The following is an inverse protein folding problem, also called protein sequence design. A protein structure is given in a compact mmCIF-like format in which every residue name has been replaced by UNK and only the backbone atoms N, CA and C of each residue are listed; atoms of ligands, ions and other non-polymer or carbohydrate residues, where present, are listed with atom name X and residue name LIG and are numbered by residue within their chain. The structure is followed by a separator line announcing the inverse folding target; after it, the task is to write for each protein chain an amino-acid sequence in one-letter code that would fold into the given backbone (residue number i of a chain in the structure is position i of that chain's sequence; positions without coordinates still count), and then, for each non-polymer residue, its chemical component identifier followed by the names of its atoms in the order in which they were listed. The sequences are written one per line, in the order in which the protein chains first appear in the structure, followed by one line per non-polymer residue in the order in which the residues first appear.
data_IF_594878634252
#
_entry.id   IF_594878634252
#
_cell.length_a   1.000
_cell.length_b   1.000
_cell.length_c   1.000
_cell.angle_alpha   90.00
_cell.angle_beta   90.00
_cell.angle_gamma   90.00
#
_symmetry.space_group_name_H-M   'P 1'
#
loop_
_entity.id
_entity.type
_entity.pdbx_description
1 polymer ?
#
# COMPACT_ATOMS: atom_id res chain seq x y z
N UNK A 1 -13.77 6.04 -6.35
CA UNK A 1 -14.03 4.39 -5.71
C UNK A 1 -14.26 4.70 -4.18
N UNK A 2 -15.38 4.42 -3.34
CA UNK A 2 -15.80 4.66 -1.97
C UNK A 2 -15.24 3.65 -1.42
N UNK A 3 -15.49 3.59 -0.42
CA UNK A 3 -14.96 2.60 0.97
C UNK A 3 -16.18 1.13 0.64
N UNK A 4 -17.53 1.32 -0.03
CA UNK A 4 -18.08 0.37 -0.56
C UNK A 4 -17.99 -0.70 -1.58
N UNK A 5 -17.00 -0.23 -2.20
CA UNK A 5 -16.64 -1.45 -3.04
C UNK A 5 -15.96 -2.58 -2.84
N UNK A 6 -15.03 -2.37 -1.84
CA UNK A 6 -14.40 -3.49 -1.05
C UNK A 6 -14.83 -4.51 -0.71
N UNK A 7 -15.77 -3.54 0.23
CA UNK A 7 -16.74 -4.25 1.55
C UNK A 7 -17.67 -5.56 0.84
N UNK A 8 -18.50 -4.76 -0.58
CA UNK A 8 -19.27 -6.25 -1.08
C UNK A 8 -18.49 -7.21 -1.69
N UNK A 9 -17.63 -6.42 -2.27
CA UNK A 9 -16.92 -8.09 -2.58
C UNK A 9 -16.11 -9.59 -1.99
N UNK A 10 -16.11 -8.88 -0.45
CA UNK A 10 -16.32 -10.04 0.52
C UNK A 10 -17.65 -10.50 1.28
N UNK A 11 -18.52 -9.83 0.88
CA UNK A 11 -20.05 -9.69 1.43
C UNK A 11 -19.78 -9.34 2.91
N UNK A 12 -19.23 -8.21 3.43
CA UNK A 12 -19.05 -8.00 4.62
C UNK A 12 -19.26 -6.17 4.81
N UNK A 13 -21.01 -5.97 4.80
CA UNK A 13 -21.09 -4.79 4.96
C UNK A 13 -20.64 -4.07 6.75
N UNK A 14 -20.77 -2.55 6.81
CA UNK A 14 -20.33 -2.04 7.99
C UNK A 14 -21.73 -2.24 9.05
N UNK A 15 -21.60 -2.18 10.22
CA UNK A 15 -22.43 -1.50 11.08
C UNK A 15 -22.53 -0.65 11.10
N UNK A 16 -23.85 -0.11 11.14
CA UNK A 16 -24.26 1.51 10.83
C UNK A 16 -23.18 1.91 12.68
N UNK A 17 -22.52 3.29 12.04
CA UNK A 17 -22.17 3.75 13.10
C UNK A 17 -23.23 4.78 13.83
N UNK A 18 -23.27 4.69 15.29
CA UNK A 18 -24.57 5.79 16.18
C UNK A 18 -23.45 6.07 17.11
N UNK A 19 -23.60 7.68 17.81
CA UNK A 19 -23.18 8.29 18.51
C UNK A 19 -23.73 7.77 20.06
N UNK A 20 -23.05 7.77 21.29
CA UNK A 20 -23.61 8.10 22.29
C UNK A 20 -23.73 9.54 22.91
N UNK A 21 -24.73 10.15 22.78
CA UNK A 21 -24.31 11.76 23.63
C UNK A 21 -24.26 11.37 25.25
N UNK A 22 -23.19 11.25 25.87
CA UNK A 22 -23.21 11.70 27.49
C UNK A 22 -24.17 12.61 27.81
N UNK A 23 -25.00 11.96 28.88
CA UNK A 23 -26.17 12.75 29.74
C UNK A 23 -25.60 12.60 31.06
N UNK A 24 -25.49 14.24 31.63
CA UNK A 24 -24.81 14.37 32.55
C UNK A 24 -25.94 13.40 33.97
N UNK A 25 -25.12 12.89 34.73
CA UNK A 25 -25.70 11.77 35.70
C UNK A 25 -27.26 12.42 36.28
N UNK A 26 -27.13 13.32 36.61
CA UNK A 26 -27.51 13.90 37.80
C UNK A 26 -29.38 13.77 37.21
N UNK A 27 -29.65 12.60 36.97
CA UNK A 27 -31.63 12.78 37.09
C UNK A 27 -32.12 11.34 35.76
N UNK A 28 -31.33 10.32 35.64
CA UNK A 28 -31.45 9.87 34.95
C UNK A 28 -32.60 8.69 35.62
N UNK A 29 -33.77 8.41 35.51
CA UNK A 29 -34.23 6.82 35.72
C UNK A 29 -33.84 5.96 35.69
N UNK A 30 -34.11 4.57 36.56
CA UNK A 30 -33.37 3.38 36.06
C UNK A 30 -33.92 2.77 34.54
N UNK A 31 -34.49 2.91 34.07
CA UNK A 31 -35.38 2.72 32.82
C UNK A 31 -34.34 3.31 31.71
N UNK A 32 -33.96 4.66 31.84
CA UNK A 32 -32.99 5.05 31.12
C UNK A 32 -31.49 4.75 31.56
N UNK A 33 -30.89 4.49 32.31
CA UNK A 33 -30.18 4.38 32.86
C UNK A 33 -29.68 2.73 31.95
N UNK A 34 -30.56 1.58 31.90
CA UNK A 34 -30.50 0.71 31.29
C UNK A 34 -31.15 0.77 29.90
N UNK A 35 -31.36 1.48 29.46
CA UNK A 35 -31.30 2.15 28.04
C UNK A 35 -30.24 2.46 27.52
N UNK A 36 -29.30 3.35 28.37
CA UNK A 36 -28.08 3.91 28.40
C UNK A 36 -27.07 2.59 28.41
N UNK A 37 -26.80 1.83 29.51
CA UNK A 37 -26.33 0.29 29.29
C UNK A 37 -26.14 -0.50 28.07
N UNK A 38 -27.41 -0.67 27.86
CA UNK A 38 -27.59 -1.36 26.37
C UNK A 38 -27.07 -0.62 25.27
N UNK A 39 -27.50 0.31 25.10
CA UNK A 39 -26.72 1.47 23.57
C UNK A 39 -24.99 1.44 24.18
N UNK A 40 -24.73 1.56 24.98
CA UNK A 40 -23.05 1.59 24.92
C UNK A 40 -22.90 0.05 24.85
N UNK A 41 -23.35 -0.98 24.86
CA UNK A 41 -22.84 -2.64 24.54
C UNK A 41 -23.32 -2.64 23.75
N UNK A 42 -24.44 -1.81 22.71
CA UNK A 42 -24.41 -1.99 21.55
C UNK A 42 -23.46 -1.22 20.24
N UNK A 43 -22.64 -0.29 21.36
CA UNK A 43 -21.58 0.59 20.50
C UNK A 43 -20.84 0.07 20.42
N UNK A 44 -20.30 -0.66 21.75
CA UNK A 44 -19.05 -1.25 21.94
C UNK A 44 -18.32 -2.53 20.52
N UNK A 45 -20.11 -3.17 20.71
CA UNK A 45 -20.03 -4.30 20.05
C UNK A 45 -20.08 -3.83 17.81
N UNK A 46 -20.49 -2.76 18.17
CA UNK A 46 -21.15 -2.11 16.49
C UNK A 46 -18.99 -2.06 16.43
N UNK A 47 -18.58 -1.23 17.19
CA UNK A 47 -16.95 -0.61 17.07
C UNK A 47 -15.82 -2.04 16.99
N UNK A 48 -16.27 -2.93 17.67
CA UNK A 48 -15.64 -4.33 17.70
C UNK A 48 -15.82 -5.31 16.29
N UNK A 49 -16.74 -5.27 15.86
CA UNK A 49 -17.65 -5.99 14.41
C UNK A 49 -16.93 -4.83 13.68
N UNK A 50 -17.00 -4.23 13.22
CA UNK A 50 -15.93 -3.20 12.03
C UNK A 50 -14.43 -3.14 12.30
N UNK A 51 -13.92 -3.17 13.23
CA UNK A 51 -12.44 -3.47 13.58
C UNK A 51 -11.90 -4.67 13.07
N UNK A 52 -12.92 -5.41 13.54
CA UNK A 52 -12.61 -7.08 13.09
C UNK A 52 -12.76 -7.53 11.54
N UNK A 53 -13.64 -6.91 10.75
CA UNK A 53 -14.49 -6.90 9.71
C UNK A 53 -13.40 -6.54 8.60
N UNK A 54 -12.62 -4.63 9.03
CA UNK A 54 -11.85 -4.32 8.19
C UNK A 54 -10.28 -5.10 8.63
N UNK A 55 -10.25 -5.64 9.56
CA UNK A 55 -8.66 -6.67 9.84
C UNK A 55 -9.32 -7.91 8.75
N UNK A 56 -10.30 -8.59 8.42
CA UNK A 56 -10.55 -9.67 7.61
C UNK A 56 -10.27 -9.14 6.18
N UNK A 57 -10.90 -8.07 5.99
CA UNK A 57 -11.03 -7.83 4.52
C UNK A 57 -9.79 -7.63 4.36
N UNK A 58 -8.65 -6.79 5.39
CA UNK A 58 -7.01 -6.68 5.10
C UNK A 58 -6.39 -7.62 4.52
N UNK A 59 -6.52 -8.58 5.40
CA UNK A 59 -6.37 -10.45 5.59
C UNK A 59 -7.06 -11.16 4.50
N UNK A 60 -7.57 -10.93 3.58
CA UNK A 60 -8.21 -11.81 2.42
C UNK A 60 -7.82 -11.02 1.37
N UNK A 61 -7.54 -10.17 1.32
CA UNK A 61 -6.83 -8.96 -0.14
C UNK A 61 -5.50 -9.72 -0.09
N UNK A 62 -4.95 -9.43 0.73
CA UNK A 62 -3.61 -10.10 1.38
C UNK A 62 -3.40 -11.89 0.82
N UNK A 63 -4.56 -12.26 1.06
CA UNK A 63 -4.21 -13.70 0.62
C UNK A 63 -4.56 -14.31 -0.88
N UNK A 64 -5.43 -13.66 -1.31
CA UNK A 64 -5.57 -12.77 -2.86
C UNK A 64 -4.17 -12.18 -3.83
N UNK A 65 -3.60 -11.69 -3.26
CA UNK A 65 -2.74 -10.46 -3.39
C UNK A 65 -1.51 -11.64 -3.58
N UNK A 66 -1.23 -12.66 -2.38
CA UNK A 66 -0.39 -13.85 -2.27
C UNK A 66 -0.29 -14.78 -3.17
N UNK A 67 -1.39 -15.49 -3.33
CA UNK A 67 -1.80 -16.22 -4.30
C UNK A 67 -1.52 -15.70 -5.92
N UNK A 68 -2.06 -14.76 -6.30
CA UNK A 68 -1.95 -14.07 -7.79
C UNK A 68 0.09 -14.02 -7.75
N UNK A 69 0.58 -13.81 -6.80
CA UNK A 69 1.82 -13.31 -6.99
C UNK A 69 2.67 -14.38 -6.84
N UNK A 70 2.25 -15.61 -6.10
CA UNK A 70 3.18 -16.54 -6.24
C UNK A 70 2.91 -17.33 -7.57
N UNK A 71 1.55 -17.13 -8.37
CA UNK A 71 1.44 -18.02 -9.56
C UNK A 71 2.55 -16.82 -10.78
N UNK A 72 2.20 -16.34 -10.55
CA UNK A 72 3.19 -14.93 -11.44
C UNK A 72 4.44 -14.79 -11.22
N UNK A 73 5.61 -14.78 -10.25
CA UNK A 73 6.29 -15.14 -10.05
C UNK A 73 7.23 -17.14 -10.48
N UNK A 74 6.02 -18.01 -10.31
CA UNK A 74 5.97 -18.96 -10.67
C UNK A 74 6.19 -19.25 -12.35
N UNK A 75 5.10 -18.09 -12.83
CA UNK A 75 5.52 -18.20 -14.29
C UNK A 75 6.42 -17.90 -14.84
N UNK A 76 7.21 -16.88 -14.41
CA UNK A 76 8.65 -16.06 -14.64
C UNK A 76 9.50 -16.83 -14.55
N UNK A 77 9.66 -17.88 -13.21
CA UNK A 77 10.76 -18.90 -12.75
C UNK A 77 11.04 -20.06 -13.67
N UNK A 78 9.15 -20.58 -14.27
CA UNK A 78 9.58 -21.75 -15.09
C UNK A 78 9.15 -21.43 -16.01
N UNK A 79 8.77 -21.05 -16.65
CA UNK A 79 8.77 -20.29 -18.06
C UNK A 79 7.23 -20.41 -18.69
N UNK A 80 6.28 -21.13 -17.84
CA UNK A 80 4.86 -21.69 -18.10
C UNK A 80 3.84 -20.88 -17.48
N UNK A 81 3.40 -20.73 -18.61
CA UNK A 81 2.21 -19.99 -18.02
C UNK A 81 1.18 -20.68 -17.44
N UNK A 82 0.77 -20.18 -16.17
CA UNK A 82 0.05 -20.80 -15.23
C UNK A 82 -1.73 -20.04 -15.32
N UNK A 83 -2.13 -20.60 -16.68
CA UNK A 83 -3.88 -20.46 -16.11
C UNK A 83 -4.24 -20.00 -15.45
N UNK A 84 -5.08 -19.03 -15.23
CA UNK A 84 -5.92 -18.88 -13.78
C UNK A 84 -7.54 -18.13 -14.48
N UNK A 85 -8.43 -19.05 -13.70
CA UNK A 85 -9.74 -18.28 -13.45
C UNK A 85 -9.42 -18.26 -12.26
N UNK A 86 -9.47 -16.53 -12.50
CA UNK A 86 -9.47 -15.87 -10.91
C UNK A 86 -11.03 -16.43 -10.32
N UNK A 87 -11.53 -17.14 -9.98
CA UNK A 87 -13.07 -16.67 -9.15
C UNK A 87 -13.34 -15.54 -9.21
N UNK A 88 -14.62 -14.62 -9.28
CA UNK A 88 -15.46 -14.25 -9.14
C UNK A 88 -15.84 -13.87 -7.90
N UNK A 89 -14.81 -13.89 -6.74
CA UNK A 89 -15.82 -13.82 -5.76
C UNK A 89 -16.88 -12.60 -4.86
N UNK A 90 -17.41 -12.66 -5.69
CA UNK A 90 -18.66 -12.26 -4.97
C UNK A 90 -19.55 -12.94 -4.21
N UNK A 91 -19.53 -12.64 -2.92
CA UNK A 91 -20.41 -13.27 -1.67
C UNK A 91 -21.58 -12.33 -1.38
N UNK A 92 -22.71 -12.91 -1.20
CA UNK A 92 -24.01 -12.33 -0.95
C UNK A 92 -23.89 -12.57 0.41
N UNK A 93 -24.14 -10.93 1.18
CA UNK A 93 -24.07 -10.35 2.39
C UNK A 93 -25.74 -11.20 3.11
N UNK A 94 -25.24 -12.65 3.34
CA UNK A 94 -26.36 -13.72 4.18
C UNK A 94 -26.67 -13.54 5.58
N UNK A 95 -25.73 -12.06 6.08
CA UNK A 95 -25.76 -12.37 7.11
C UNK A 95 -26.46 -11.00 7.37
N UNK A 96 -26.92 -10.14 7.13
CA UNK A 96 -27.80 -9.04 7.63
C UNK A 96 -28.68 -9.19 8.32
N UNK A 97 -29.61 -10.26 8.52
CA UNK A 97 -30.23 -10.40 9.99
C UNK A 97 -29.76 -10.69 10.89
N UNK A 98 -28.79 -11.86 10.85
CA UNK A 98 -28.07 -11.95 12.21
C UNK A 98 -27.89 -10.69 13.23
N UNK A 99 -27.66 -11.33 14.52
CA UNK A 99 -27.19 -10.57 15.90
C UNK A 99 -25.62 -10.30 15.77
N UNK A 100 -25.23 -8.90 15.93
CA UNK A 100 -23.78 -8.66 16.03
C UNK A 100 -22.75 -9.76 17.05
N UNK A 101 -23.38 -10.05 17.84
CA UNK A 101 -22.60 -10.98 18.75
C UNK A 101 -22.23 -11.95 17.65
N UNK A 102 -23.23 -12.98 16.54
CA UNK A 102 -23.10 -14.33 15.99
C UNK A 102 -22.09 -13.84 14.68
N UNK A 103 -22.49 -12.12 14.01
CA UNK A 103 -21.40 -11.37 13.03
C UNK A 103 -19.99 -11.61 13.49
N UNK A 104 -19.93 -11.07 14.64
CA UNK A 104 -18.38 -11.38 15.40
C UNK A 104 -17.76 -12.49 15.79
N UNK A 105 -18.62 -13.83 16.10
CA UNK A 105 -18.15 -15.26 15.85
C UNK A 105 -18.20 -15.29 14.52
N UNK A 106 -18.39 -15.20 13.86
CA UNK A 106 -18.57 -15.65 12.25
C UNK A 106 -17.22 -14.81 11.53
N UNK A 107 -16.77 -13.99 11.94
CA UNK A 107 -15.64 -12.94 11.05
C UNK A 107 -14.49 -13.51 11.70
N UNK A 108 -14.60 -14.15 13.25
CA UNK A 108 -13.35 -14.64 13.92
C UNK A 108 -13.30 -16.29 13.37
N UNK A 109 -14.30 -16.72 13.02
CA UNK A 109 -13.72 -18.03 12.35
C UNK A 109 -13.20 -17.93 11.07
N UNK A 110 -13.88 -16.87 9.80
CA UNK A 110 -13.18 -16.41 8.89
C UNK A 110 -11.62 -16.24 8.55
N UNK A 111 -11.68 -15.25 9.64
CA UNK A 111 -10.23 -14.45 9.87
C UNK A 111 -9.29 -15.79 10.12
N UNK A 112 -9.52 -16.56 11.35
CA UNK A 112 -8.96 -18.20 12.10
C UNK A 112 -8.38 -18.36 10.60
N UNK A 113 -9.35 -19.04 9.76
CA UNK A 113 -9.35 -19.74 8.10
C UNK A 113 -8.66 -19.11 7.54
N UNK A 114 -8.92 -17.93 7.21
CA UNK A 114 -7.56 -16.76 6.37
C UNK A 114 -6.38 -17.24 6.33
N UNK A 115 -5.91 -16.84 7.85
CA UNK A 115 -4.77 -17.03 8.91
C UNK A 115 -4.29 -18.47 8.19
N UNK A 116 -4.62 -19.73 8.34
CA UNK A 116 -4.07 -20.94 8.47
C UNK A 116 -2.97 -21.34 7.40
N UNK A 117 -3.36 -20.59 6.20
CA UNK A 117 -1.70 -20.86 5.34
C UNK A 117 -0.71 -19.78 4.96
N UNK A 118 -1.30 -18.61 5.96
CA UNK A 118 -0.90 -17.11 5.34
C UNK A 118 0.92 -17.20 5.47
N UNK A 119 1.25 -17.56 6.38
CA UNK A 119 2.62 -17.50 6.74
C UNK A 119 3.38 -18.46 5.82
N UNK A 120 2.62 -19.29 5.57
CA UNK A 120 3.58 -20.54 4.76
C UNK A 120 3.39 -20.10 2.93
N UNK A 121 2.16 -19.53 2.62
CA UNK A 121 2.40 -19.01 1.05
C UNK A 121 2.80 -17.13 0.88
N UNK A 122 3.42 -16.70 1.84
CA UNK A 122 3.73 -15.63 2.49
C UNK A 122 5.99 -16.64 2.12
N UNK A 123 5.86 -16.99 3.03
CA UNK A 123 7.03 -17.80 3.09
C UNK A 123 7.41 -18.02 1.32
N UNK A 124 7.08 -18.51 0.80
CA UNK A 124 7.18 -19.19 -0.42
C UNK A 124 7.19 -18.08 -1.49
N UNK A 125 6.26 -17.62 -1.22
CA UNK A 125 6.29 -16.32 -2.12
C UNK A 125 7.52 -15.07 -2.33
N UNK A 126 8.51 -15.39 -0.97
CA UNK A 126 9.84 -14.47 -0.51
C UNK A 126 10.90 -15.51 -1.43
N UNK A 127 10.61 -16.64 -1.10
CA UNK A 127 11.77 -17.81 -2.14
C UNK A 127 11.64 -17.81 -2.94
N UNK A 128 10.60 -17.30 -3.56
CA UNK A 128 10.47 -17.70 -5.24
C UNK A 128 11.06 -15.99 -5.97
N UNK A 129 10.71 -14.98 -4.99
CA UNK A 129 11.39 -13.60 -5.47
C UNK A 129 12.79 -13.78 -5.32
N UNK A 130 13.32 -14.31 -4.14
CA UNK A 130 14.33 -14.42 -3.82
C UNK A 130 15.36 -15.24 -5.26
N UNK A 131 14.60 -16.14 -5.45
CA UNK A 131 15.35 -16.94 -6.62
C UNK A 131 15.10 -16.08 -8.09
N UNK A 132 14.09 -15.70 -8.26
CA UNK A 132 14.13 -14.96 -9.19
C UNK A 132 15.15 -13.61 -9.12
N UNK A 133 15.11 -12.88 -8.64
CA UNK A 133 15.87 -11.73 -8.47
C UNK A 133 17.26 -12.26 -8.51
N UNK A 134 17.90 -13.61 -7.66
CA UNK A 134 19.47 -14.30 -8.10
C UNK A 134 19.08 -14.68 -9.49
N UNK A 135 18.51 -15.45 -9.87
CA UNK A 135 18.96 -15.21 -11.24
C UNK A 135 18.87 -14.31 -12.65
N UNK A 136 17.93 -13.51 -12.23
CA UNK A 136 17.58 -12.15 -12.83
C UNK A 136 19.05 -11.07 -12.76
N UNK A 137 19.71 -11.02 -11.64
CA UNK A 137 20.90 -10.28 -11.80
C UNK A 137 22.05 -10.37 -12.24
N UNK A 138 22.62 -11.59 -12.87
CA UNK A 138 23.46 -12.01 -13.72
C UNK A 138 22.90 -11.28 -15.14
N UNK A 139 21.76 -11.44 -15.90
CA UNK A 139 21.34 -10.26 -16.75
C UNK A 139 20.42 -9.42 -17.05
N UNK A 140 20.85 -8.34 -15.55
CA UNK A 140 20.03 -7.52 -15.49
C UNK A 140 19.73 -6.26 -16.30
N UNK A 141 18.54 -5.50 -16.55
CA UNK A 141 17.94 -5.08 -18.09
C UNK A 141 18.56 -3.28 -17.98
N UNK A 142 18.58 -2.89 -18.66
CA UNK A 142 18.88 -1.32 -18.57
C UNK A 142 18.22 -0.91 -17.94
N UNK A 143 18.81 0.13 -16.79
CA UNK A 143 18.25 1.09 -16.13
C UNK A 143 17.46 1.90 -17.25
N UNK A 144 16.06 2.90 -16.24
CA UNK A 144 15.43 2.85 -16.83
C UNK A 144 15.74 4.36 -17.39
N UNK A 145 16.77 5.05 -16.73
CA UNK A 145 17.01 6.60 -17.23
C UNK A 145 19.00 6.25 -16.94
N UNK A 146 19.40 7.17 -17.28
CA UNK A 146 21.40 6.97 -17.73
C UNK A 146 21.85 7.30 -16.17
N UNK A 147 21.19 7.98 -15.33
CA UNK A 147 21.72 8.23 -14.07
C UNK A 147 20.67 7.73 -12.95
N UNK A 148 19.93 6.31 -13.19
CA UNK A 148 19.44 6.23 -12.06
C UNK A 148 20.46 5.59 -11.50
N UNK A 149 19.87 6.35 -9.95
CA UNK A 149 20.32 5.86 -8.37
C UNK A 149 20.80 4.49 -8.37
N UNK A 150 21.57 3.86 -7.38
CA UNK A 150 21.24 2.16 -6.69
C UNK A 150 20.56 2.59 -5.77
N UNK A 151 20.18 3.41 -5.06
CA UNK A 151 19.49 3.23 -3.98
C UNK A 151 18.34 4.12 -3.86
N UNK A 152 16.97 4.26 -3.66
CA UNK A 152 15.50 4.77 -3.78
C UNK A 152 15.09 5.11 -2.41
N UNK A 153 14.87 5.93 -1.59
CA UNK A 153 14.29 6.24 -0.34
C UNK A 153 12.69 6.05 -0.41
N UNK A 154 11.59 5.54 0.77
CA UNK A 154 10.65 5.49 0.95
C UNK A 154 10.11 6.18 1.84
N UNK A 155 10.28 7.89 2.53
CA UNK A 155 9.12 7.91 3.87
C UNK A 155 7.93 7.01 3.61
N UNK A 156 7.17 6.09 4.69
CA UNK A 156 5.92 5.53 4.89
C UNK A 156 5.45 6.08 6.38
N UNK A 157 3.89 5.96 6.82
CA UNK A 157 3.43 6.17 7.36
C UNK A 157 2.49 4.95 8.16
N UNK A 158 2.10 4.94 8.86
CA UNK A 158 0.35 3.66 9.01
C UNK A 158 -0.54 4.63 8.50
N UNK A 159 -1.44 3.93 8.05
CA UNK A 159 -3.08 4.66 6.92
C UNK A 159 -2.62 5.69 5.85
N UNK A 160 -1.49 5.46 5.21
CA UNK A 160 -1.13 6.24 4.02
C UNK A 160 -1.76 5.65 3.08
N UNK A 161 -1.89 5.47 2.12
CA UNK A 161 -2.47 5.39 0.74
C UNK A 161 -1.70 4.31 -0.11
N UNK A 162 -0.33 4.04 0.83
CA UNK A 162 -0.15 2.90 0.18
C UNK A 162 0.25 1.69 1.56
N UNK A 163 -0.43 0.59 1.10
CA UNK A 163 0.08 -0.54 1.96
C UNK A 163 1.26 -1.14 2.29
N UNK A 164 1.73 -0.95 3.44
CA UNK A 164 3.00 -1.09 3.92
C UNK A 164 2.68 -2.42 4.38
N UNK A 165 3.84 -3.84 4.30
CA UNK A 165 3.83 -5.06 5.41
C UNK A 165 5.59 -5.76 4.82
N UNK A 166 5.75 -5.59 6.17
CA UNK A 166 7.39 -6.04 6.10
C UNK A 166 7.61 -7.37 5.40
N UNK A 167 6.72 -8.36 5.54
CA UNK A 167 7.04 -9.32 4.29
C UNK A 167 6.49 -9.26 3.19
N UNK A 168 5.85 -8.12 2.88
CA UNK A 168 5.05 -8.28 1.08
C UNK A 168 5.68 -6.79 0.70
N UNK A 169 6.18 -5.76 1.30
CA UNK A 169 6.75 -4.55 0.80
C UNK A 169 5.73 -3.66 1.00
N UNK A 170 5.55 -3.02 -0.63
CA UNK A 170 4.86 -1.62 -0.93
C UNK A 170 3.88 -2.01 -1.61
N UNK A 171 2.41 -1.62 -1.77
CA UNK A 171 1.43 -1.86 -2.40
C UNK A 171 0.63 -0.54 -2.24
N UNK A 172 -0.31 -0.16 -3.63
CA UNK A 172 -0.91 0.61 -4.01
C UNK A 172 -1.85 0.48 -2.73
N UNK A 173 -2.81 1.44 -2.34
CA UNK A 173 -4.00 1.45 -1.39
C UNK A 173 -5.05 1.62 -2.70
N UNK A 174 -6.30 1.05 -2.77
CA UNK A 174 -7.44 0.95 -3.46
C UNK A 174 -7.46 0.09 -5.02
N UNK A 175 -6.96 -0.89 -5.18
CA UNK A 175 -7.15 -1.88 -5.96
C UNK A 175 -7.75 -3.44 -5.72
N UNK A 176 -8.21 -4.08 -5.76
CA UNK A 176 -8.98 -5.66 -5.83
C UNK A 176 -7.98 -6.14 -6.97
N UNK A 177 -6.90 -6.26 -6.95
CA UNK A 177 -5.70 -7.14 -8.08
C UNK A 177 -4.94 -6.44 -8.68
N UNK A 178 -4.49 -5.94 -7.72
CA UNK A 178 -2.86 -5.70 -8.42
C UNK A 178 -1.97 -6.45 -8.22
N UNK A 179 -2.61 -7.43 -9.71
CA UNK A 179 -1.30 -8.32 -9.93
C UNK A 179 0.01 -7.63 -10.04
N UNK A 180 1.30 -8.10 -9.34
CA UNK A 180 2.47 -8.11 -10.07
C UNK A 180 2.18 -7.48 -11.77
N UNK A 181 2.86 -6.44 -12.02
CA UNK A 181 2.75 -5.83 -13.30
C UNK A 181 4.78 -6.35 -14.17
N UNK A 182 5.08 -7.27 -13.84
CA UNK A 182 6.75 -7.23 -14.61
C UNK A 182 6.63 -6.90 -16.45
N UNK A 183 6.87 -6.01 -16.43
CA UNK A 183 6.98 -6.26 -18.08
C UNK A 183 8.65 -6.03 -18.25
N UNK A 184 8.51 -6.45 -19.30
CA UNK A 184 10.08 -6.31 -20.59
C UNK A 184 10.39 -4.89 -20.84
N UNK A 185 10.99 -3.71 -20.32
CA UNK A 185 10.81 -2.17 -20.19
C UNK A 185 11.20 -1.77 -19.17
N UNK A 186 10.33 -0.21 -19.57
CA UNK A 186 10.53 0.48 -18.11
C UNK A 186 8.76 1.34 -18.14
N UNK A 187 8.72 1.54 -17.17
CA UNK A 187 7.42 2.05 -16.92
C UNK A 187 6.66 3.39 -18.02
N UNK A 188 8.00 4.14 -18.14
CA UNK A 188 7.59 4.87 -19.36
C UNK A 188 7.72 3.90 -20.64
N UNK A 189 8.01 2.97 -21.61
CA UNK A 189 7.57 2.10 -22.21
C UNK A 189 6.17 1.71 -22.19
N UNK A 190 5.88 1.66 -20.75
CA UNK A 190 4.16 0.47 -20.72
C UNK A 190 3.60 1.19 -21.20
N UNK A 191 3.34 1.99 -21.44
CA UNK A 191 2.15 3.16 -21.37
C UNK A 191 0.93 3.02 -20.26
N UNK A 192 1.02 2.41 -19.34
CA UNK A 192 0.03 2.69 -17.93
C UNK A 192 0.35 3.62 -17.36
N UNK A 193 0.66 4.75 -17.47
CA UNK A 193 0.56 5.85 -16.67
C UNK A 193 -0.05 6.73 -17.76
N UNK A 194 -1.00 7.77 -17.91
CA UNK A 194 -1.48 8.41 -18.85
C UNK A 194 -1.21 9.83 -17.66
N UNK A 195 -1.61 11.13 -18.32
CA UNK A 195 -1.86 12.55 -17.62
C UNK A 195 -2.31 13.07 -16.32
N UNK A 196 -3.64 11.91 -16.01
CA UNK A 196 -4.24 12.03 -15.72
C UNK A 196 -4.05 11.43 -13.80
N UNK A 197 -3.22 9.94 -14.26
CA UNK A 197 -2.82 9.00 -13.25
C UNK A 197 -1.45 9.84 -13.05
N UNK A 198 -0.83 10.54 -13.45
CA UNK A 198 0.57 11.10 -13.11
C UNK A 198 0.29 12.53 -12.43
N UNK A 199 -1.09 13.12 -12.70
CA UNK A 199 -1.12 14.11 -11.94
C UNK A 199 -1.70 13.84 -10.85
N UNK A 200 -2.71 13.35 -10.64
CA UNK A 200 -3.45 12.65 -9.73
C UNK A 200 -2.29 12.56 -8.30
N UNK A 201 -1.41 11.71 -8.80
CA UNK A 201 -0.13 11.29 -8.18
C UNK A 201 0.93 12.00 -7.74
N UNK A 202 1.30 13.17 -8.09
CA UNK A 202 1.49 14.06 -7.80
C UNK A 202 0.90 15.23 -6.78
N UNK A 203 -0.22 15.85 -7.87
CA UNK A 203 -1.21 16.75 -6.99
C UNK A 203 -2.28 16.10 -6.30
N UNK A 204 -2.75 15.34 -6.64
CA UNK A 204 -3.91 14.58 -6.23
C UNK A 204 -4.11 14.14 -4.55
N UNK A 205 -5.42 14.50 -4.11
CA UNK A 205 -5.25 13.52 -3.07
C UNK A 205 -6.13 11.66 -3.05
N UNK A 206 -6.17 11.56 -4.25
CA UNK A 206 -6.88 10.22 -4.22
C UNK A 206 -5.99 9.19 -4.66
N UNK A 207 -6.49 8.02 -4.42
CA UNK A 207 -4.95 6.97 -4.44
C UNK A 207 -4.49 6.80 -6.09
N UNK A 208 -3.27 6.44 -5.84
CA UNK A 208 -2.99 5.54 -7.52
C UNK A 208 -2.13 4.68 -7.54
N UNK A 209 -2.04 3.83 -8.50
CA UNK A 209 -1.25 2.84 -8.85
C UNK A 209 0.45 2.95 -8.29
N UNK A 210 0.83 4.51 -7.96
CA UNK A 210 1.99 4.61 -8.28
C UNK A 210 2.43 5.01 -6.61
N UNK A 211 3.80 4.34 -6.22
CA UNK A 211 4.50 4.13 -5.11
C UNK A 211 5.62 5.19 -5.69
N UNK A 212 5.05 6.47 -4.60
CA UNK A 212 6.28 7.70 -4.66
C UNK A 212 7.96 6.76 -3.89
N UNK A 213 8.73 7.68 -4.53
CA UNK A 213 10.30 6.93 -4.18
C UNK A 213 11.20 8.57 -4.43
N UNK A 214 12.21 8.63 -3.82
CA UNK A 214 13.03 9.97 -3.99
C UNK A 214 14.26 9.42 -3.74
N UNK A 215 15.38 9.54 -4.50
CA UNK A 215 16.83 9.11 -4.38
C UNK A 215 17.28 10.64 -3.69
N UNK A 216 17.01 11.76 -3.27
CA UNK A 216 17.04 12.60 -2.44
C UNK A 216 16.79 12.19 -0.82
N UNK A 217 17.95 12.11 0.14
CA UNK A 217 17.54 12.50 1.74
C UNK A 217 16.97 13.45 1.99
N UNK A 218 17.18 14.66 1.36
CA UNK A 218 17.19 15.87 1.67
C UNK A 218 15.52 16.22 1.73
N UNK A 219 15.17 15.84 0.38
CA UNK A 219 13.76 15.60 0.09
C UNK A 219 12.63 14.94 0.76
N UNK A 220 13.05 13.22 1.26
CA UNK A 220 12.63 12.59 2.21
C UNK A 220 12.44 12.96 3.64
N UNK A 221 13.47 14.32 4.15
CA UNK A 221 13.12 14.63 5.39
C UNK A 221 12.72 16.15 5.44
N UNK A 222 12.69 17.00 4.32
CA UNK A 222 11.49 17.93 4.25
C UNK A 222 10.23 17.24 4.23
N UNK A 223 9.92 16.26 3.54
CA UNK A 223 8.40 15.89 3.68
C UNK A 223 8.02 14.95 4.76
N UNK A 224 8.93 14.25 5.52
CA UNK A 224 8.76 14.29 6.90
C UNK A 224 8.07 15.41 8.09
N UNK A 225 9.22 16.66 7.75
CA UNK A 225 8.80 17.57 8.55
C UNK A 225 7.54 18.29 8.60
N UNK A 226 6.82 17.82 7.51
CA UNK A 226 5.03 18.06 7.62
C UNK A 226 4.86 17.66 8.00
N UNK A 227 4.99 15.93 8.29
CA UNK A 227 4.04 15.04 9.06
C UNK A 227 3.78 15.32 10.72
N UNK A 228 2.69 15.50 11.14
CA UNK A 228 2.00 15.73 11.86
C UNK A 228 1.83 14.51 13.16
N UNK A 229 3.37 14.12 13.52
CA UNK A 229 3.34 13.35 14.41
C UNK A 229 3.62 13.23 15.95
N UNK A 230 2.65 12.57 16.60
CA UNK A 230 2.65 12.76 18.12
C UNK A 230 3.83 11.83 18.54
N UNK A 231 4.15 10.95 17.91
CA UNK A 231 5.35 9.93 17.89
C UNK A 231 6.08 9.62 16.47
N UNK A 232 7.41 10.35 16.84
CA UNK A 232 8.34 10.11 15.88
C UNK A 232 9.24 8.94 15.95
N UNK A 233 8.86 7.82 17.05
CA UNK A 233 9.58 6.50 17.11
C UNK A 233 9.40 5.50 15.67
N UNK A 234 10.30 4.64 15.55
CA UNK A 234 10.45 3.95 14.70
C UNK A 234 11.33 3.91 13.34
N UNK A 235 10.99 2.94 12.75
CA UNK A 235 11.92 2.81 11.17
C UNK A 235 10.64 3.30 10.12
N UNK A 236 10.89 4.48 9.67
CA UNK A 236 9.27 4.88 9.12
C UNK A 236 10.37 5.07 7.25
N UNK A 237 11.48 4.77 7.40
CA UNK A 237 12.09 5.19 5.71
C UNK A 237 12.88 3.92 5.32
N UNK A 238 11.87 3.45 4.42
CA UNK A 238 12.73 2.28 3.43
C UNK A 238 13.79 2.70 2.74
N UNK A 239 14.95 1.85 2.52
CA UNK A 239 16.08 2.40 1.85
C UNK A 239 16.09 0.58 0.63
N UNK A 240 15.66 1.48 -0.60
CA UNK A 240 15.21 0.47 -1.65
C UNK A 240 16.46 0.16 -2.61
N UNK A 241 16.85 -1.44 -3.24
CA UNK A 241 17.62 -1.42 -4.16
C UNK A 241 17.57 -1.32 -5.16
N UNK A 242 17.84 -0.60 -5.98
CA UNK A 242 17.50 -0.65 -7.62
C UNK A 242 17.93 -1.56 -8.74
N UNK A 243 18.71 -2.03 -8.16
CA UNK A 243 19.23 -3.50 -9.04
C UNK A 243 18.15 -4.80 -8.74
N UNK A 244 17.67 -4.73 -7.18
CA UNK A 244 16.74 -5.90 -6.72
C UNK A 244 15.46 -5.62 -7.73
N UNK A 245 15.23 -3.67 -7.60
CA UNK A 245 13.96 -3.61 -8.42
C UNK A 245 14.36 -3.81 -9.76
N UNK A 246 15.05 -3.50 -10.65
CA UNK A 246 15.60 -4.19 -12.29
C UNK A 246 15.53 -5.65 -11.67
N UNK A 247 16.04 -6.52 -11.14
CA UNK A 247 15.93 -8.17 -10.94
C UNK A 247 14.69 -9.00 -10.63
N UNK A 248 13.62 -8.02 -10.49
CA UNK A 248 12.38 -8.16 -9.82
C UNK A 248 11.42 -7.84 -11.34
N UNK A 249 11.59 -6.98 -12.31
CA UNK A 249 11.09 -6.26 -13.22
C UNK A 249 9.76 -5.45 -12.96
N UNK A 250 10.38 -4.57 -11.61
CA UNK A 250 9.25 -3.98 -11.06
C UNK A 250 9.86 -2.53 -12.38
N UNK A 251 8.44 -1.98 -12.73
CA UNK A 251 8.51 -0.62 -13.27
C UNK A 251 8.45 0.51 -12.85
N UNK A 252 9.69 1.11 -12.53
CA UNK A 252 9.98 2.78 -12.01
C UNK A 252 10.26 3.67 -13.13
N UNK A 253 9.86 5.30 -12.94
CA UNK A 253 10.62 5.57 -13.95
C UNK A 253 10.37 7.41 -13.12
N UNK A 254 11.60 7.89 -13.02
CA UNK A 254 11.31 9.53 -12.74
C UNK A 254 10.28 10.44 -13.31
N UNK A 255 9.21 11.23 -12.36
CA UNK A 255 8.33 11.75 -12.36
C UNK A 255 8.66 12.66 -13.78
N UNK A 256 9.88 13.95 -13.84
CA UNK A 256 9.90 14.59 -14.46
C UNK A 256 10.32 14.28 -16.13
N UNK A 257 10.65 12.63 -16.27
CA UNK A 257 10.75 11.98 -17.48
C UNK A 257 9.21 11.95 -17.95
N UNK A 258 9.05 10.91 -17.04
CA UNK A 258 7.14 10.83 -17.52
C UNK A 258 6.46 11.86 -17.82
N UNK A 259 6.60 13.00 -17.02
CA UNK A 259 6.00 14.58 -17.79
C UNK A 259 6.46 14.89 -18.68
N UNK A 260 7.31 14.94 -19.06
CA UNK A 260 7.92 15.17 -20.87
C UNK A 260 7.80 14.69 -21.76
N UNK A 261 7.24 12.77 -21.51
CA UNK A 261 6.79 11.67 -22.23
C UNK A 261 5.22 12.30 -22.55
N UNK A 262 4.80 12.55 -21.91
CA UNK A 262 3.35 12.99 -21.83
C UNK A 262 2.65 14.27 -22.20
N UNK A 263 4.09 15.63 -22.22
CA UNK A 263 3.93 16.81 -22.74
C UNK A 263 2.73 17.34 -22.00
N UNK A 264 3.91 16.55 -20.31
CA UNK A 264 2.97 17.71 -19.37
C UNK A 264 4.36 19.01 -18.93
N UNK A 265 4.13 19.88 -18.94
CA UNK A 265 4.75 20.96 -18.38
C UNK A 265 5.23 20.76 -16.53
N UNK A 266 6.63 21.01 -16.78
CA UNK A 266 6.73 20.98 -15.28
C UNK A 266 6.37 22.43 -14.57
N UNK A 267 6.42 22.65 -13.41
CA UNK A 267 6.03 23.67 -12.78
C UNK A 267 7.30 24.45 -12.86
N UNK A 268 7.22 26.00 -12.96
CA UNK A 268 8.32 26.66 -12.98
C UNK A 268 7.59 28.00 -12.25
N UNK A 269 8.21 28.91 -11.87
CA UNK A 269 7.28 30.74 -11.54
C UNK A 269 7.09 31.19 -12.81
N UNK A 270 7.78 30.90 -13.73
CA UNK A 270 6.75 31.35 -15.09
C UNK A 270 6.09 30.50 -15.73
N UNK A 271 6.08 29.08 -14.88
CA UNK A 271 4.93 28.32 -15.64
C UNK A 271 3.94 27.90 -14.91
N UNK A 272 2.87 28.64 -14.01
CA UNK A 272 2.52 27.88 -12.83
C UNK A 272 1.59 26.74 -12.95
N UNK A 273 1.19 26.44 -13.97
CA UNK A 273 -0.28 25.37 -13.79
C UNK A 273 1.02 24.23 -14.54
N UNK A 274 2.01 24.24 -14.39
CA UNK A 274 2.44 23.13 -14.64
C UNK A 274 2.62 22.00 -13.20
N UNK A 275 3.28 20.55 -14.08
CA UNK A 275 3.10 19.90 -12.46
C UNK A 275 3.88 19.89 -11.50
N UNK A 276 3.56 20.20 -10.42
CA UNK A 276 3.82 21.11 -9.08
C UNK A 276 5.11 20.47 -8.66
N UNK A 277 4.93 18.83 -8.17
CA UNK A 277 5.73 17.87 -7.28
C UNK A 277 6.59 17.00 -8.11
N UNK A 278 6.49 17.14 -9.69
CA UNK A 278 7.13 16.52 -10.32
C UNK A 278 9.02 16.91 -10.73
N UNK A 279 9.68 16.21 -9.62
CA UNK A 279 11.16 16.86 -10.49
C UNK A 279 11.91 15.60 -10.89
N UNK A 280 13.04 16.14 -10.97
CA UNK A 280 14.63 14.90 -11.20
C UNK A 280 14.89 13.79 -9.93
N UNK A 281 14.17 14.15 -8.68
CA UNK A 281 14.62 13.80 -7.37
C UNK A 281 12.97 13.02 -7.03
N UNK A 282 12.51 12.63 -8.43
CA UNK A 282 11.07 12.46 -7.47
C UNK A 282 10.91 10.76 -8.94
N UNK A 283 10.70 9.56 -7.77
CA UNK A 283 10.91 8.46 -8.97
C UNK A 283 9.45 7.73 -8.46
N UNK A 284 8.87 6.82 -8.88
CA UNK A 284 7.89 6.05 -8.96
C UNK A 284 7.58 5.15 -9.48
N UNK A 285 7.33 4.13 -8.81
CA UNK A 285 7.55 2.92 -9.09
C UNK A 285 5.68 2.15 -9.06
N UNK A 286 5.61 1.71 -9.90
CA UNK A 286 4.06 1.01 -10.17
C UNK A 286 3.91 -0.35 -9.49
N UNK A 287 2.56 -0.25 -8.87
CA UNK A 287 2.00 -0.94 -8.26
C UNK A 287 2.56 -1.81 -6.98
N UNK A 288 3.62 -2.72 -7.03
CA UNK A 288 4.19 -3.19 -5.98
C UNK A 288 5.55 -3.26 -6.00
N UNK A 289 5.98 -3.17 -4.74
CA UNK A 289 7.43 -3.42 -4.52
C UNK A 289 7.99 -4.11 -3.68
N UNK A 290 8.72 -5.42 -4.22
CA UNK A 290 8.32 -6.33 -2.91
C UNK A 290 9.41 -6.21 -1.70
N UNK A 291 9.19 -7.11 -0.68
CA UNK A 291 10.03 -6.95 0.39
C UNK A 291 11.62 -7.37 0.10
N UNK A 292 12.02 -7.68 -0.96
CA UNK A 292 13.10 -8.46 -1.39
C UNK A 292 14.16 -7.24 -1.79
N UNK A 293 13.39 -6.18 -2.47
CA UNK A 293 13.90 -5.00 -3.31
C UNK A 293 14.25 -4.03 -2.03
N UNK A 294 13.89 -4.29 -0.50
CA UNK A 294 14.23 -3.43 0.68
C UNK A 294 15.11 -3.65 1.67
N UNK A 295 16.45 -3.25 1.47
CA UNK A 295 17.49 -3.38 2.24
C UNK A 295 17.61 -3.63 3.64
N UNK A 296 16.94 -2.59 3.98
CA UNK A 296 16.76 -2.01 5.19
C UNK A 296 15.74 -0.88 5.65
N UNK A 297 15.19 -0.68 6.63
CA UNK A 297 14.46 -0.01 7.26
C UNK A 297 15.33 1.12 8.04
N UNK A 298 15.21 2.37 7.89
CA UNK A 298 15.68 3.51 9.00
C UNK A 298 14.71 4.18 9.71
N UNK A 299 15.41 4.96 10.49
CA UNK A 299 14.68 6.25 11.55
C UNK A 299 14.98 7.36 10.68
N UNK A 300 14.28 8.41 11.15
CA UNK A 300 14.26 9.80 10.70
C UNK A 300 15.81 10.78 11.10
N UNK A 301 16.03 10.09 12.69
CA UNK A 301 17.12 10.77 13.40
C UNK A 301 18.26 10.27 12.83
N UNK A 302 18.41 8.66 12.11
CA UNK A 302 19.31 8.25 11.55
C UNK A 302 19.77 8.39 10.18
N UNK A 303 18.47 9.16 9.51
CA UNK A 303 18.49 10.07 7.98
C UNK A 303 19.14 11.43 8.19
N UNK A 304 18.94 12.11 9.43
CA UNK A 304 19.34 13.00 9.79
C UNK A 304 20.49 13.44 10.40
N UNK A 305 21.50 12.49 10.63
CA UNK A 305 22.80 12.39 11.16
C UNK A 305 23.69 12.10 10.12
N UNK A 306 22.98 10.70 9.38
CA UNK A 306 23.49 10.73 8.17
C UNK A 306 23.98 11.83 6.98
N UNK A 307 22.58 12.92 6.92
CA UNK A 307 23.10 14.24 6.12
C UNK A 307 23.72 15.29 6.56
N UNK A 308 23.49 15.59 8.30
CA UNK A 308 24.53 16.39 8.85
C UNK A 308 26.14 15.99 8.99
N UNK A 309 25.84 14.76 8.53
CA UNK A 309 27.50 14.53 8.95
C UNK A 309 28.21 14.31 7.64
N UNK A 310 27.70 14.26 6.44
CA UNK A 310 27.54 14.18 4.69
C UNK A 310 28.01 15.85 4.31
N UNK A 311 27.19 17.16 5.22
CA UNK A 311 27.00 17.98 4.56
C UNK A 311 26.12 18.39 3.14
N UNK A 312 25.14 17.45 3.33
CA UNK A 312 23.50 17.53 2.51
C UNK A 312 23.14 17.75 3.32
N UNK A 313 22.68 19.15 2.54
CA UNK A 313 21.49 20.29 3.07
C UNK A 313 20.37 19.43 3.35
N UNK A 314 19.67 20.27 4.96
CA UNK A 314 18.80 19.63 5.39
C UNK A 314 17.54 20.87 5.52
#
# INVERSE_FOLDING_TARGET
MTEGVFEKRYGLQPAQAFRIIPLADQDLTEERREWYRQAENRYRLTQKYNKLRESLVRLLDDKIFVAESLRFVTSKITGIEVNSVTPKLEYEDTDSELPLSQKIKNIKVRKKDATLTKSVDIKSLRMLNETLISRNLASLKEPPEPDTPEILYRAFRDGAHTRHDRMLGFRCFRQPITMPYYHTGTLLSSQLVDQRDLRNHCEGCNPSDLIALSDSPSRILKFITNWDFRDRGGDRIAVINVQKLLAMGVLFNRTSTLAKSLGMELWTPIQPTGLQYANENYWIAYRWIPAECIERYISISSLEMACKNNTIGA
#
